data_IF_032493272262
#
_entry.id   IF_032493272262
#
_cell.length_a   1.000
_cell.length_b   1.000
_cell.length_c   1.000
_cell.angle_alpha   90.00
_cell.angle_beta   90.00
_cell.angle_gamma   90.00
#
_symmetry.space_group_name_H-M   'P 1'
#
loop_
_entity.id
_entity.type
_entity.pdbx_description
1 polymer ?
#
# COMPACT_ATOMS: atom_id res chain seq x y z
N UNK A 1 3.41 20.00 -1.28
CA UNK A 1 4.42 19.47 -0.28
C UNK A 1 4.55 18.02 -0.42
N UNK A 2 5.12 17.29 -1.08
CA UNK A 2 5.63 16.00 -2.29
C UNK A 2 5.85 15.43 -0.61
N UNK A 3 4.59 14.60 -0.37
CA UNK A 3 4.59 13.31 0.50
C UNK A 3 4.95 12.04 0.03
N UNK A 4 6.54 12.26 -0.28
CA UNK A 4 7.17 10.91 -0.13
C UNK A 4 6.82 10.54 1.16
N UNK A 5 6.26 9.30 1.02
CA UNK A 5 5.71 7.87 1.83
C UNK A 5 7.32 7.40 2.36
N UNK A 6 7.72 7.61 3.62
CA UNK A 6 8.84 7.13 4.48
C UNK A 6 8.92 5.76 4.03
N UNK A 7 9.88 5.02 3.84
CA UNK A 7 10.37 3.61 3.56
C UNK A 7 9.28 2.76 4.41
N UNK A 8 9.06 1.32 3.88
CA UNK A 8 8.09 0.82 5.00
C UNK A 8 9.00 -0.60 5.12
N UNK A 9 9.10 -0.56 6.58
CA UNK A 9 10.11 -1.56 7.01
C UNK A 9 9.22 -2.44 7.80
N UNK A 10 9.82 -3.77 8.08
CA UNK A 10 9.01 -5.27 8.57
C UNK A 10 8.89 -4.69 10.23
N UNK A 11 9.78 -4.16 10.42
CA UNK A 11 9.22 -3.96 12.11
C UNK A 11 7.55 -2.83 12.27
N UNK A 12 7.73 -1.64 11.43
CA UNK A 12 6.50 -1.21 11.48
C UNK A 12 5.32 -1.95 11.56
N UNK A 13 5.22 -3.29 10.90
CA UNK A 13 3.98 -4.16 10.72
C UNK A 13 3.74 -4.67 12.42
N UNK A 14 5.09 -4.92 12.97
CA UNK A 14 4.86 -5.04 14.86
C UNK A 14 5.03 -4.23 15.73
N UNK A 15 5.19 -2.90 15.59
CA UNK A 15 5.11 -1.79 16.17
C UNK A 15 3.92 -1.48 16.65
N UNK A 16 3.54 -2.00 17.68
CA UNK A 16 1.92 -0.92 18.32
C UNK A 16 2.24 -0.65 19.24
N UNK A 17 2.31 0.63 18.91
CA UNK A 17 2.21 2.06 19.39
C UNK A 17 3.54 2.72 19.56
N UNK A 18 3.16 4.31 19.31
CA UNK A 18 4.53 5.15 18.68
C UNK A 18 3.79 5.98 17.73
N UNK A 19 4.68 6.40 16.65
CA UNK A 19 4.60 7.74 15.60
C UNK A 19 3.72 6.70 14.59
N UNK A 20 2.96 7.10 13.14
CA UNK A 20 2.21 6.50 12.66
C UNK A 20 3.26 5.89 11.63
N UNK A 21 2.74 4.81 11.39
CA UNK A 21 3.77 4.00 10.12
C UNK A 21 3.58 4.22 8.91
N UNK A 22 4.61 4.28 8.18
CA UNK A 22 4.38 4.98 6.90
C UNK A 22 3.46 4.15 5.83
N UNK A 23 2.90 2.78 6.16
CA UNK A 23 1.95 2.25 5.70
C UNK A 23 1.02 2.38 5.49
N UNK A 24 0.26 3.12 6.78
CA UNK A 24 -0.83 3.47 7.54
C UNK A 24 -1.10 4.76 6.12
N UNK A 25 0.15 5.80 6.07
CA UNK A 25 0.07 6.70 5.64
C UNK A 25 -0.49 6.28 3.39
N UNK A 26 0.27 5.14 3.11
CA UNK A 26 0.30 4.98 1.76
C UNK A 26 -1.62 4.07 2.09
N UNK A 27 -1.31 2.99 2.51
CA UNK A 27 -3.10 2.79 3.00
C UNK A 27 -4.45 4.20 2.59
N UNK A 28 -4.05 5.24 3.34
CA UNK A 28 -4.74 6.54 3.63
C UNK A 28 -4.87 7.15 1.97
N UNK A 29 -3.62 6.92 1.18
CA UNK A 29 -3.60 7.59 0.03
C UNK A 29 -4.18 6.95 -1.02
N UNK A 30 -4.00 5.73 -0.89
CA UNK A 30 -4.57 4.46 -1.71
C UNK A 30 -5.69 4.44 -1.35
N UNK A 31 -6.85 5.00 -0.37
CA UNK A 31 -8.22 4.72 0.22
C UNK A 31 -8.78 5.93 -0.52
N UNK A 32 -7.91 7.44 -0.59
CA UNK A 32 -7.93 8.50 -1.05
C UNK A 32 -8.32 8.22 -2.59
N UNK A 33 -7.51 7.86 -2.86
CA UNK A 33 -7.09 7.67 -4.53
C UNK A 33 -8.53 6.82 -4.97
N UNK A 34 -8.72 5.71 -4.65
CA UNK A 34 -10.03 4.80 -5.05
C UNK A 34 -11.06 5.15 -4.27
N UNK A 35 -11.26 6.64 -3.82
CA UNK A 35 -13.01 7.20 -3.52
C UNK A 35 -13.39 6.63 -2.31
N UNK A 36 -12.67 6.39 -1.03
CA UNK A 36 -12.97 6.42 0.08
C UNK A 36 -14.08 5.31 0.20
N UNK A 37 -14.56 4.25 1.49
CA UNK A 37 -14.95 3.76 1.85
C UNK A 37 -14.85 1.97 1.26
N UNK A 38 -15.96 1.50 0.80
CA UNK A 38 -15.90 -0.27 0.12
C UNK A 38 -15.30 0.47 -0.83
N UNK A 39 -15.26 1.43 -1.79
CA UNK A 39 -14.63 1.41 -3.18
C UNK A 39 -13.19 1.38 -3.57
N UNK A 40 -12.63 2.44 -2.27
CA UNK A 40 -11.41 2.76 -1.85
C UNK A 40 -10.87 1.34 -0.89
N UNK A 41 -11.47 0.83 0.00
CA UNK A 41 -11.14 -0.39 0.44
C UNK A 41 -10.83 -1.90 -0.83
N UNK A 42 -11.82 -1.83 -1.82
CA UNK A 42 -11.54 -2.30 -2.82
C UNK A 42 -10.89 -2.62 -3.64
N UNK A 43 -10.15 -0.68 -4.02
CA UNK A 43 -9.27 -0.60 -4.91
C UNK A 43 -7.70 -0.91 -3.62
N UNK A 44 -7.44 -0.27 -2.58
CA UNK A 44 -6.77 -0.78 -1.85
C UNK A 44 -5.95 -2.04 -1.76
N UNK A 45 -7.32 -3.39 -2.44
CA UNK A 45 -6.70 -4.54 -2.07
C UNK A 45 -6.54 -5.40 -3.07
N UNK A 46 -6.67 -3.99 -4.14
CA UNK A 46 -6.67 -4.73 -6.00
C UNK A 46 -4.82 -4.40 -5.67
N UNK A 47 -4.90 -3.12 -5.54
CA UNK A 47 -2.91 -2.27 -5.57
C UNK A 47 -2.12 -3.11 -4.84
N UNK A 48 -2.63 -3.24 -3.17
CA UNK A 48 -1.68 -4.53 -3.03
C UNK A 48 -1.45 -5.74 -3.45
N UNK A 49 -2.52 -6.61 -4.38
CA UNK A 49 -2.02 -7.95 -4.76
C UNK A 49 -1.75 -7.30 -5.58
N UNK A 50 -1.53 -6.42 -6.93
CA UNK A 50 -1.05 -6.28 -8.14
C UNK A 50 0.72 -5.98 -7.72
N UNK A 51 1.16 -5.21 -6.90
CA UNK A 51 2.21 -4.83 -5.81
C UNK A 51 2.81 -6.06 -4.80
N UNK A 52 2.21 -7.38 -5.74
CA UNK A 52 2.54 -8.94 -5.00
C UNK A 52 1.78 -9.05 -3.63
N UNK A 53 1.03 -8.71 -3.20
CA UNK A 53 0.92 -8.97 -1.45
C UNK A 53 -0.30 -10.28 -1.96
N UNK A 54 0.71 -11.45 -1.24
CA UNK A 54 -0.55 -12.87 -1.33
C UNK A 54 -1.03 -13.28 -0.05
N UNK A 55 -1.49 -12.16 0.89
CA UNK A 55 -1.96 -12.62 2.39
C UNK A 55 -3.58 -12.75 2.00
N UNK A 56 -4.06 -13.62 2.59
CA UNK A 56 -5.64 -14.02 2.43
C UNK A 56 -6.10 -12.76 3.50
N UNK A 57 -7.54 -12.34 2.96
CA UNK A 57 -8.48 -11.78 4.18
C UNK A 57 -8.23 -11.76 5.55
N UNK A 58 -7.43 -12.95 5.82
CA UNK A 58 -7.36 -13.46 7.55
C UNK A 58 -5.41 -13.28 7.75
N UNK A 59 -4.82 -13.31 7.06
CA UNK A 59 -3.48 -12.80 7.21
C UNK A 59 -2.99 -11.25 7.22
N UNK A 60 -2.48 -10.98 8.68
CA UNK A 60 -2.02 -9.81 9.06
C UNK A 60 -0.58 -9.27 8.17
N UNK A 61 -0.26 -8.29 8.42
CA UNK A 61 1.16 -7.67 7.81
C UNK A 61 2.01 -8.36 8.29
N UNK A 62 2.09 -8.49 9.53
CA UNK A 62 3.29 -8.24 10.81
C UNK A 62 3.38 -10.25 10.15
N UNK A 63 2.40 -11.19 10.03
CA UNK A 63 2.66 -12.56 9.80
C UNK A 63 3.45 -12.69 8.47
N UNK A 64 3.42 -12.13 7.42
CA UNK A 64 4.00 -11.49 6.11
C UNK A 64 4.68 -10.10 5.91
N UNK A 65 5.34 -9.89 7.23
CA UNK A 65 6.50 -8.52 7.16
C UNK A 65 6.77 -8.17 5.94
N UNK A 66 7.72 -9.21 5.50
CA UNK A 66 8.69 -9.24 3.98
C UNK A 66 7.88 -8.80 2.64
N UNK A 67 6.66 -9.72 2.58
CA UNK A 67 5.73 -9.58 1.34
C UNK A 67 5.13 -7.86 1.22
N UNK A 68 4.92 -7.53 2.64
CA UNK A 68 3.60 -6.29 2.80
C UNK A 68 4.63 -5.44 2.69
N UNK A 69 5.79 -5.35 2.97
CA UNK A 69 7.14 -4.48 2.77
C UNK A 69 7.18 -4.21 1.44
N UNK A 70 7.84 -5.20 0.48
CA UNK A 70 7.60 -5.25 -0.61
C UNK A 70 6.31 -4.91 -1.49
N UNK A 71 5.74 -5.08 -1.23
CA UNK A 71 4.68 -4.38 -2.09
C UNK A 71 4.20 -3.44 -1.72
N UNK A 72 4.12 -2.74 -0.25
CA UNK A 72 3.82 -1.20 0.19
C UNK A 72 4.76 -0.23 -0.45
N UNK A 73 6.51 -0.85 -0.33
CA UNK A 73 7.25 0.10 -1.32
C UNK A 73 7.53 0.14 -2.31
N UNK A 74 6.85 -0.89 -3.14
CA UNK A 74 6.32 -0.60 -4.54
C UNK A 74 5.70 0.72 -5.42
N UNK A 75 4.29 0.34 -4.20
CA UNK A 75 3.14 1.32 -4.17
C UNK A 75 4.25 2.91 -4.23
N UNK A 76 5.04 2.60 -3.53
CA UNK A 76 5.46 3.98 -2.60
C UNK A 76 5.87 4.97 -3.64
N UNK A 77 6.79 3.80 -4.37
CA UNK A 77 7.69 4.34 -5.44
C UNK A 77 7.02 4.77 -6.77
N UNK A 78 5.71 4.26 -6.91
CA UNK A 78 4.72 4.51 -8.10
C UNK A 78 3.42 5.75 -7.66
N UNK A 79 3.28 5.75 -6.38
CA UNK A 79 2.29 6.42 -5.75
C UNK A 79 2.57 8.38 -6.43
N UNK A 80 3.64 8.86 -6.52
CA UNK A 80 3.90 9.91 -6.57
C UNK A 80 4.25 10.11 -7.86
N UNK A 81 4.01 9.42 -8.74
CA UNK A 81 3.66 9.80 -9.91
C UNK A 81 2.86 8.99 -10.81
N UNK A 82 1.64 8.95 -10.20
CA UNK A 82 -0.23 8.67 -10.54
C UNK A 82 -0.80 9.87 -9.84
N UNK A 83 -2.23 10.24 -10.79
CA UNK A 83 -2.89 11.34 -10.09
C UNK A 83 -3.74 10.44 -9.78
N UNK A 84 -4.50 9.65 -10.70
CA UNK A 84 -5.16 8.36 -10.98
C UNK A 84 -5.22 7.16 -10.23
N UNK A 85 -6.35 6.87 -9.59
CA UNK A 85 -6.52 5.04 -9.42
C UNK A 85 -5.72 4.21 -10.88
N UNK A 86 -6.66 4.48 -11.66
CA UNK A 86 -6.64 3.67 -12.99
C UNK A 86 -5.27 3.97 -13.46
N UNK A 87 -4.80 4.49 -13.29
CA UNK A 87 -2.51 4.60 -13.60
C UNK A 87 -1.72 4.07 -12.68
N UNK A 88 -2.33 4.12 -11.25
CA UNK A 88 -1.95 3.13 -10.19
C UNK A 88 -2.14 1.86 -10.59
N UNK A 89 -3.02 1.51 -10.96
CA UNK A 89 -3.27 -0.49 -11.32
C UNK A 89 -2.64 -0.24 -12.86
N UNK A 90 -2.80 0.51 -13.79
CA UNK A 90 -1.93 -0.07 -14.98
C UNK A 90 -0.57 -0.42 -14.83
N UNK A 91 0.23 0.56 -14.16
CA UNK A 91 1.67 0.35 -13.48
C UNK A 91 1.77 -0.53 -12.80
N UNK A 92 1.29 -0.70 -12.03
CA UNK A 92 1.57 -2.50 -10.86
C UNK A 92 1.13 -3.45 -11.62
N UNK A 93 -0.28 -3.36 -12.53
CA UNK A 93 -0.15 -4.51 -13.70
C UNK A 93 0.97 -4.77 -14.49
N UNK A 94 1.54 -3.78 -15.05
CA UNK A 94 2.63 -3.84 -16.06
C UNK A 94 4.18 -4.36 -15.11
N UNK A 95 3.73 -4.16 -14.02
CA UNK A 95 5.34 -4.77 -12.86
C UNK A 95 5.43 -6.16 -12.84
N UNK A 96 4.56 -6.46 -13.51
CA UNK A 96 3.67 -8.39 -13.11
C UNK A 96 4.40 -9.09 -14.00
#
# INVERSE_FOLDING_TARGET
>A
MSKQFAEVQQDDFMKFGGERPSYLEIEDALMSLGGHGVDGNNFKNEMMKLAGWTGGALTTYAQRAAVAQAAFNRIREVLPTVTTPDELKAILESLK
#
